data_IF_311845721905
#
_entry.id   IF_311845721905
#
_cell.length_a   1.000
_cell.length_b   1.000
_cell.length_c   1.000
_cell.angle_alpha   90.00
_cell.angle_beta   90.00
_cell.angle_gamma   90.00
#
_symmetry.space_group_name_H-M   'P 1'
#
loop_
_entity.id
_entity.type
_entity.pdbx_description
1 polymer ?
#
# COMPACT_ATOMS: atom_id res chain seq x y z
N UNK A 1 10.55 51.70 29.60
CA UNK A 1 9.46 51.59 28.52
C UNK A 1 9.46 51.75 27.28
N UNK A 2 9.80 50.59 26.74
CA UNK A 2 9.69 50.57 25.42
C UNK A 2 8.30 49.77 24.81
N UNK A 3 7.64 50.37 24.53
CA UNK A 3 6.15 49.98 23.46
C UNK A 3 6.77 50.84 21.63
N UNK A 4 7.05 49.65 21.10
CA UNK A 4 7.16 49.57 19.63
C UNK A 4 6.88 48.18 19.20
N UNK A 5 5.05 47.94 19.52
CA UNK A 5 4.25 48.16 18.58
C UNK A 5 5.03 47.66 17.09
N UNK A 6 5.22 46.28 16.84
CA UNK A 6 5.52 45.66 15.69
C UNK A 6 3.93 46.29 14.34
N UNK A 7 4.34 46.65 13.78
CA UNK A 7 3.72 47.27 12.31
C UNK A 7 3.13 45.97 11.52
N UNK A 8 1.49 46.08 11.71
CA UNK A 8 0.59 45.50 11.31
C UNK A 8 0.92 44.68 10.21
N UNK A 9 1.91 44.98 9.16
CA UNK A 9 1.84 44.21 7.92
C UNK A 9 3.21 43.07 7.44
N UNK A 10 4.22 43.09 8.40
CA UNK A 10 5.48 42.81 8.13
C UNK A 10 5.23 41.06 8.72
N UNK A 11 4.74 40.69 9.85
CA UNK A 11 3.96 39.28 9.40
C UNK A 11 3.03 38.45 8.76
N UNK A 12 2.05 38.97 8.15
CA UNK A 12 1.61 38.47 6.72
C UNK A 12 2.72 38.28 5.79
N UNK A 13 3.62 38.55 5.27
CA UNK A 13 4.26 38.17 4.31
C UNK A 13 4.96 37.32 4.84
N UNK A 14 5.51 36.88 5.59
CA UNK A 14 6.11 35.89 5.92
C UNK A 14 5.60 34.21 6.00
N UNK A 15 4.20 34.42 6.16
CA UNK A 15 3.67 32.82 6.22
C UNK A 15 3.20 32.56 4.46
N UNK A 16 3.10 33.93 3.91
CA UNK A 16 2.63 33.66 2.57
C UNK A 16 3.76 33.08 1.76
N UNK A 17 5.44 33.29 1.94
CA UNK A 17 6.66 32.41 1.49
C UNK A 17 7.12 31.72 2.08
N UNK A 18 6.77 30.97 2.74
CA UNK A 18 6.83 29.76 3.98
C UNK A 18 6.62 28.61 2.73
N UNK A 19 7.32 27.90 1.88
CA UNK A 19 6.62 26.69 1.59
C UNK A 19 6.54 25.77 2.15
N UNK A 20 6.72 25.96 3.61
CA UNK A 20 7.01 24.67 5.03
C UNK A 20 4.89 24.70 4.99
N UNK A 21 4.45 26.05 4.69
CA UNK A 21 2.93 26.58 5.29
C UNK A 21 1.62 25.55 4.03
N UNK A 22 2.88 25.88 3.35
CA UNK A 22 1.81 25.54 1.46
C UNK A 22 2.30 23.75 1.51
N UNK A 23 3.24 23.46 1.77
CA UNK A 23 3.58 22.04 2.07
C UNK A 23 3.14 21.25 2.87
N UNK A 24 2.35 22.13 4.39
CA UNK A 24 1.74 21.19 5.11
C UNK A 24 0.44 20.98 4.41
N UNK A 25 -0.36 22.41 4.17
CA UNK A 25 -1.43 21.84 3.66
C UNK A 25 -1.68 20.88 2.36
N UNK A 26 -0.44 21.23 1.21
CA UNK A 26 -0.93 19.91 0.41
C UNK A 26 -0.26 17.92 0.73
N UNK A 27 0.42 18.25 2.00
CA UNK A 27 0.80 16.82 2.56
C UNK A 27 -0.33 16.83 3.21
N UNK A 28 -1.25 17.36 3.96
CA UNK A 28 -2.45 17.27 4.89
C UNK A 28 -3.58 16.23 3.87
N UNK A 29 -3.48 16.01 2.56
CA UNK A 29 -3.52 14.68 2.40
C UNK A 29 -3.38 13.87 2.92
N UNK A 30 -2.72 13.70 3.74
CA UNK A 30 -2.04 12.32 4.64
C UNK A 30 -2.20 11.42 5.44
N UNK A 31 -3.47 12.09 5.77
CA UNK A 31 -4.36 11.05 6.78
C UNK A 31 -5.16 10.28 5.26
N UNK A 32 -5.01 9.84 4.23
CA UNK A 32 -5.58 8.41 3.06
C UNK A 32 -4.45 7.71 2.95
N UNK A 33 -2.85 8.51 2.32
CA UNK A 33 -1.63 8.00 2.07
C UNK A 33 -1.19 7.03 3.23
N UNK A 34 -1.75 8.05 4.80
CA UNK A 34 -0.32 7.21 5.63
C UNK A 34 -1.20 5.72 6.06
N UNK A 35 -2.40 5.77 5.88
CA UNK A 35 -3.14 4.78 6.19
C UNK A 35 -2.79 3.71 5.23
N UNK A 36 -2.83 4.49 4.27
CA UNK A 36 -3.07 3.11 2.94
C UNK A 36 -1.68 2.45 2.69
N UNK A 37 -0.60 3.17 3.31
CA UNK A 37 0.88 2.76 3.42
C UNK A 37 0.98 1.82 4.78
N UNK A 38 0.32 1.64 5.47
CA UNK A 38 0.16 1.16 6.76
C UNK A 38 -1.08 -0.31 6.38
N UNK A 39 -1.95 -0.24 6.00
CA UNK A 39 -2.83 -1.38 5.42
C UNK A 39 -2.25 -2.03 4.23
N UNK A 40 -1.19 -1.43 3.59
CA UNK A 40 -0.70 -2.20 2.32
C UNK A 40 0.41 -3.29 3.06
N UNK A 41 1.27 -2.40 3.81
CA UNK A 41 1.96 -2.81 4.05
C UNK A 41 2.13 -4.21 5.07
N UNK A 42 0.51 -4.73 6.18
CA UNK A 42 0.14 -5.60 7.00
C UNK A 42 -0.53 -7.02 5.79
N UNK A 43 -1.17 -6.06 4.81
CA UNK A 43 -1.60 -6.50 3.89
C UNK A 43 -0.97 -7.63 3.31
N UNK A 44 0.07 -7.09 2.49
CA UNK A 44 1.48 -7.87 1.56
C UNK A 44 1.48 -9.21 2.86
N UNK A 45 1.78 -8.89 3.95
CA UNK A 45 1.99 -10.12 4.74
C UNK A 45 1.64 -11.15 5.17
N UNK A 46 0.32 -10.69 5.25
CA UNK A 46 -0.95 -11.50 5.37
C UNK A 46 -0.97 -11.75 4.27
N UNK A 47 -1.39 -11.77 3.24
CA UNK A 47 -1.11 -12.21 1.78
C UNK A 47 -0.30 -13.42 1.91
N UNK A 48 0.63 -13.03 1.78
CA UNK A 48 1.71 -14.21 1.42
C UNK A 48 1.75 -15.27 2.08
N UNK A 49 1.44 -14.93 3.83
CA UNK A 49 0.99 -15.57 4.80
C UNK A 49 -0.28 -16.85 4.24
N UNK A 50 -1.28 -16.03 3.65
CA UNK A 50 -2.52 -17.29 3.49
C UNK A 50 -2.24 -17.70 1.62
N UNK A 51 -1.70 -16.75 1.12
CA UNK A 51 -1.18 -17.77 0.29
C UNK A 51 -0.36 -19.05 0.09
N UNK A 52 0.34 -19.41 0.62
CA UNK A 52 1.27 -20.33 1.27
C UNK A 52 0.71 -20.98 1.98
N UNK A 53 -0.53 -21.05 2.50
CA UNK A 53 -1.29 -21.78 3.35
C UNK A 53 -2.11 -22.61 2.21
N UNK A 54 -2.91 -21.57 1.50
CA UNK A 54 -3.49 -21.90 -0.18
C UNK A 54 -2.92 -23.21 -0.59
N UNK A 55 -1.75 -22.89 -1.19
CA UNK A 55 -1.17 -23.61 -2.13
C UNK A 55 -0.36 -24.81 -1.55
N UNK A 56 -0.05 -25.09 -0.22
CA UNK A 56 -0.14 -26.55 0.54
C UNK A 56 -1.52 -27.12 0.66
N UNK A 57 -2.49 -26.74 0.77
CA UNK A 57 -4.12 -26.94 0.69
C UNK A 57 -4.27 -27.39 -0.59
N UNK A 58 -3.90 -26.72 -1.84
CA UNK A 58 -4.30 -26.98 -3.19
C UNK A 58 -2.91 -28.41 -3.33
N UNK A 59 -2.12 -28.29 -3.02
CA UNK A 59 -1.00 -29.36 -3.29
C UNK A 59 -1.03 -30.41 -2.58
N UNK A 60 -2.06 -30.70 -1.53
CA UNK A 60 -1.90 -31.97 -0.84
C UNK A 60 -3.45 -32.87 -0.94
N UNK A 61 -4.44 -31.85 -1.97
CA UNK A 61 -5.20 -31.80 -2.57
C UNK A 61 -4.76 -32.87 -4.00
N UNK A 62 -4.27 -32.07 -4.52
CA UNK A 62 -3.69 -32.64 -5.91
C UNK A 62 -2.83 -33.96 -5.63
N UNK A 63 -2.44 -34.29 -4.27
CA UNK A 63 -1.66 -35.02 -4.44
C UNK A 63 -2.16 -36.48 -3.60
N UNK A 64 -3.25 -35.84 -3.00
CA UNK A 64 -3.90 -37.10 -2.34
C UNK A 64 -5.04 -37.13 -3.62
N UNK A 65 -5.41 -36.88 -4.56
CA UNK A 65 -6.62 -37.20 -5.51
C UNK A 65 -6.61 -38.42 -5.95
N UNK A 66 -5.71 -39.13 -5.68
CA UNK A 66 -5.23 -40.60 -6.14
C UNK A 66 -6.10 -40.82 -7.70
N UNK A 67 -6.04 -40.03 -8.72
CA UNK A 67 -6.44 -40.37 -10.22
C UNK A 67 -8.26 -39.85 -10.14
N UNK A 68 -8.48 -39.56 -8.99
CA UNK A 68 -10.12 -39.04 -8.50
C UNK A 68 -10.00 -37.53 -9.88
N UNK A 69 -10.65 -37.58 -11.26
CA UNK A 69 -10.63 -36.24 -11.71
C UNK A 69 -11.53 -34.86 -11.04
N UNK A 70 -12.70 -35.03 -10.46
CA UNK A 70 -13.50 -34.05 -9.07
C UNK A 70 -12.23 -33.32 -8.51
N UNK A 71 -11.77 -34.17 -8.33
CA UNK A 71 -10.40 -33.71 -6.97
C UNK A 71 -9.57 -33.20 -7.32
N UNK A 72 -9.15 -33.75 -8.86
CA UNK A 72 -7.72 -33.26 -9.52
C UNK A 72 -8.25 -31.60 -10.09
N UNK A 73 -9.23 -31.66 -10.71
CA UNK A 73 -10.06 -30.35 -11.26
C UNK A 73 -10.22 -29.41 -9.82
N UNK A 74 -10.60 -29.50 -8.78
CA UNK A 74 -10.80 -28.73 -7.44
C UNK A 74 -9.33 -28.37 -7.26
N UNK A 75 -8.64 -29.10 -6.71
CA UNK A 75 -7.09 -28.38 -6.82
C UNK A 75 -6.53 -27.48 -7.64
N UNK A 76 -6.57 -27.87 -8.85
CA UNK A 76 -5.93 -27.30 -10.08
C UNK A 76 -6.75 -25.64 -10.13
N UNK A 77 -8.12 -25.48 -9.96
CA UNK A 77 -8.77 -24.52 -9.57
C UNK A 77 -8.53 -23.56 -8.26
N UNK A 78 -8.24 -24.76 -7.30
CA UNK A 78 -7.69 -23.55 -6.40
C UNK A 78 -6.44 -23.30 -6.27
N UNK A 79 -5.42 -23.84 -7.01
CA UNK A 79 -3.87 -23.67 -7.45
C UNK A 79 -4.04 -22.30 -8.54
N UNK A 80 -5.07 -22.44 -9.50
CA UNK A 80 -5.09 -21.08 -10.26
C UNK A 80 -5.89 -19.67 -9.64
N UNK A 81 -6.64 -20.15 -8.48
CA UNK A 81 -7.31 -19.12 -7.85
C UNK A 81 -6.10 -18.49 -6.76
N UNK A 82 -5.43 -19.07 -6.51
CA UNK A 82 -4.45 -18.85 -5.23
C UNK A 82 -3.35 -17.94 -6.77
N UNK A 83 -2.99 -18.39 -7.91
CA UNK A 83 -1.93 -17.82 -8.95
C UNK A 83 -2.38 -16.32 -8.94
N UNK A 84 -3.83 -16.04 -9.47
CA UNK A 84 -4.71 -14.84 -9.44
C UNK A 84 -4.62 -13.72 -8.32
N UNK A 85 -5.03 -14.76 -7.37
CA UNK A 85 -4.39 -13.51 -5.66
C UNK A 85 -3.26 -13.60 -5.69
N UNK A 86 -1.68 -13.55 -6.01
CA UNK A 86 -0.44 -13.80 -6.19
C UNK A 86 -0.42 -12.49 -7.07
N UNK A 87 -1.18 -12.91 -8.14
CA UNK A 87 -0.55 -11.77 -9.35
C UNK A 87 -1.30 -10.73 -8.91
N UNK A 88 -2.56 -10.15 -8.63
CA UNK A 88 -3.07 -9.29 -8.12
C UNK A 88 -2.17 -8.34 -6.65
N UNK A 89 -1.81 -8.87 -6.07
CA UNK A 89 -0.74 -8.12 -5.05
C UNK A 89 0.11 -8.46 -5.64
N UNK A 90 0.89 -8.93 -6.80
CA UNK A 90 1.95 -8.88 -7.35
C UNK A 90 2.08 -7.13 -8.35
N UNK A 91 1.11 -6.73 -8.75
CA UNK A 91 0.35 -5.77 -9.71
C UNK A 91 0.38 -4.90 -8.85
N UNK A 92 -0.31 -5.13 -7.75
CA UNK A 92 -0.66 -3.71 -6.59
C UNK A 92 0.55 -2.98 -6.01
N UNK A 93 1.97 -4.10 -5.81
CA UNK A 93 3.32 -3.45 -5.47
C UNK A 93 3.85 -2.85 -6.98
N UNK A 94 3.35 -3.20 -7.74
CA UNK A 94 4.38 -2.49 -9.02
C UNK A 94 3.55 -1.07 -9.54
N UNK A 95 2.05 -1.26 -9.37
CA UNK A 95 1.56 -0.05 -9.54
C UNK A 95 1.99 1.37 -7.95
N UNK A 96 2.16 0.60 -6.62
CA UNK A 96 2.39 1.32 -5.82
C UNK A 96 3.52 1.88 -6.17
N UNK A 97 4.84 1.15 -6.92
CA UNK A 97 6.35 1.39 -7.15
C UNK A 97 6.02 2.69 -8.19
N UNK A 98 5.20 2.74 -9.29
CA UNK A 98 4.99 3.53 -10.61
C UNK A 98 4.60 5.07 -9.74
N UNK A 99 3.69 4.65 -9.05
CA UNK A 99 3.07 5.92 -8.08
C UNK A 99 3.81 6.67 -7.42
N UNK A 100 4.87 5.89 -6.95
CA UNK A 100 6.24 6.63 -6.15
C UNK A 100 6.92 7.25 -6.50
N UNK A 101 7.44 7.04 -7.81
CA UNK A 101 8.43 7.79 -8.83
C UNK A 101 7.12 8.65 -9.67
N UNK A 102 6.20 8.72 -10.06
CA UNK A 102 5.36 9.80 -10.56
C UNK A 102 4.95 11.17 -9.75
N UNK A 103 4.75 10.68 -8.59
CA UNK A 103 4.39 11.29 -7.55
C UNK A 103 5.39 11.94 -6.52
N UNK A 104 6.42 11.56 -6.39
CA UNK A 104 7.89 11.57 -5.54
C UNK A 104 6.86 11.46 -4.05
N UNK A 105 6.32 10.54 -3.62
CA UNK A 105 5.65 10.11 -2.53
C UNK A 105 6.17 8.99 -2.11
N UNK A 106 6.95 9.53 -0.42
CA UNK A 106 7.32 7.87 0.02
C UNK A 106 6.05 7.20 0.54
N UNK A 107 5.85 5.57 -0.30
CA UNK A 107 4.50 5.18 -0.12
C UNK A 107 4.92 4.03 0.33
N UNK A 108 6.02 3.24 -0.01
CA UNK A 108 7.20 2.21 1.02
C UNK A 108 7.83 2.66 1.73
N UNK A 109 8.56 3.36 2.00
CA UNK A 109 9.36 4.00 3.03
C UNK A 109 9.06 4.58 3.92
N UNK A 110 8.42 3.97 5.39
CA UNK A 110 9.00 3.84 6.62
C UNK A 110 10.36 4.72 6.91
#
# INVERSE_FOLDING_TARGET
>A
MKIYAQSPLEQKLKEIGDPAGIKNELTKSEGVSFLFSQVLQYSLILAGLILLAMIISAGFTLLTSAGDPKKTEAGKNRLTHAAFGFLIVFAAYWIAQILQVIFNLPILSG
#
